data_IF_334033665191
#
_entry.id   IF_334033665191
#
_cell.length_a   1.000
_cell.length_b   1.000
_cell.length_c   1.000
_cell.angle_alpha   90.00
_cell.angle_beta   90.00
_cell.angle_gamma   90.00
#
_symmetry.space_group_name_H-M   'P 1'
#
loop_
_entity.id
_entity.type
_entity.pdbx_description
1 polymer ?
#
# COMPACT_ATOMS: atom_id res chain seq x y z
N UNK A 1 19.59 22.72 5.86
CA UNK A 1 18.78 23.35 4.95
C UNK A 1 19.02 22.87 3.77
N UNK A 2 17.91 22.03 3.07
CA UNK A 2 18.09 21.10 1.72
C UNK A 2 17.51 22.40 1.05
N UNK A 3 17.75 21.98 -0.51
CA UNK A 3 17.54 22.75 -1.60
C UNK A 3 16.75 22.00 -2.51
N UNK A 4 15.73 22.42 -3.49
CA UNK A 4 14.85 21.67 -4.01
C UNK A 4 14.42 22.90 -5.17
N UNK A 5 14.38 22.45 -6.72
CA UNK A 5 14.01 23.07 -8.06
C UNK A 5 12.76 22.45 -8.13
N UNK A 6 11.77 23.37 -8.30
CA UNK A 6 10.88 22.91 -9.46
C UNK A 6 10.66 23.49 -10.65
N UNK A 7 10.57 22.96 -11.88
CA UNK A 7 10.68 23.44 -13.45
C UNK A 7 9.03 23.36 -13.96
N UNK A 8 8.48 24.79 -14.31
CA UNK A 8 7.20 24.72 -14.70
C UNK A 8 7.50 24.92 -16.53
N UNK A 9 7.48 23.93 -16.82
CA UNK A 9 7.80 23.51 -18.23
C UNK A 9 6.37 23.60 -19.12
N UNK A 10 5.94 24.36 -20.33
CA UNK A 10 5.07 24.34 -20.73
C UNK A 10 3.69 25.10 -20.08
N UNK A 11 4.31 26.00 -19.13
CA UNK A 11 3.27 26.62 -17.83
C UNK A 11 3.28 27.74 -18.41
N UNK A 12 2.13 28.74 -18.81
CA UNK A 12 2.51 30.26 -19.15
C UNK A 12 2.94 30.85 -17.43
N UNK A 13 3.95 31.98 -17.66
CA UNK A 13 4.14 31.78 -15.98
C UNK A 13 3.33 33.01 -15.50
N UNK A 14 3.09 33.69 -16.14
CA UNK A 14 1.70 34.81 -15.90
C UNK A 14 0.49 33.96 -15.01
N UNK A 15 0.19 33.29 -16.69
CA UNK A 15 -1.37 32.44 -15.40
C UNK A 15 -1.20 31.60 -14.22
N UNK A 16 0.23 31.01 -14.09
CA UNK A 16 0.26 30.62 -12.57
C UNK A 16 0.98 30.97 -11.83
N UNK A 17 1.87 31.85 -11.92
CA UNK A 17 2.15 32.86 -10.61
C UNK A 17 1.90 34.00 -10.49
N UNK A 18 0.84 34.23 -11.26
CA UNK A 18 0.15 35.46 -11.32
C UNK A 18 0.69 36.94 -10.89
N UNK A 19 0.23 38.25 -11.53
CA UNK A 19 0.27 39.42 -11.45
C UNK A 19 1.41 39.74 -9.62
N UNK A 20 2.87 40.01 -10.40
CA UNK A 20 3.81 40.27 -9.45
C UNK A 20 4.38 39.28 -8.56
N UNK A 21 4.08 37.75 -8.96
CA UNK A 21 4.32 36.50 -8.38
C UNK A 21 3.31 36.06 -7.32
N UNK A 22 2.62 36.62 -7.16
CA UNK A 22 1.21 36.64 -6.10
C UNK A 22 1.22 34.98 -5.76
N UNK A 23 0.87 34.00 -6.16
CA UNK A 23 1.27 32.81 -6.33
C UNK A 23 1.99 32.47 -5.00
N UNK A 24 3.05 32.77 -5.15
CA UNK A 24 4.66 32.11 -4.53
C UNK A 24 4.88 32.85 -3.47
N UNK A 25 4.31 34.60 -3.38
CA UNK A 25 3.84 35.34 -2.04
C UNK A 25 3.16 34.41 -1.18
N UNK A 26 1.95 34.47 -1.44
CA UNK A 26 1.17 33.44 -0.79
C UNK A 26 1.68 32.39 -0.40
N UNK A 27 2.08 31.19 -1.18
CA UNK A 27 2.58 30.42 -0.55
C UNK A 27 4.01 30.08 0.60
N UNK A 28 4.77 31.65 0.01
CA UNK A 28 6.35 31.98 0.88
C UNK A 28 5.41 32.35 2.16
N UNK A 29 4.12 33.29 2.41
CA UNK A 29 3.29 33.55 3.64
C UNK A 29 3.59 32.11 4.56
N UNK A 30 2.85 31.47 3.53
CA UNK A 30 2.25 29.79 4.55
C UNK A 30 3.50 29.33 5.20
N UNK A 31 4.77 29.14 4.59
CA UNK A 31 5.81 28.56 5.01
C UNK A 31 7.13 29.62 5.51
N UNK A 32 6.94 30.18 6.66
CA UNK A 32 7.70 31.45 7.04
C UNK A 32 8.98 30.95 7.59
N UNK A 33 9.25 29.49 7.51
CA UNK A 33 10.38 28.88 7.75
C UNK A 33 11.06 28.54 6.94
N UNK A 34 10.61 28.66 5.47
CA UNK A 34 11.08 28.09 4.52
C UNK A 34 11.67 29.15 3.44
N UNK A 35 12.44 29.04 2.44
CA UNK A 35 12.53 30.32 1.66
C UNK A 35 11.92 29.61 0.47
N UNK A 36 10.76 30.63 -0.73
CA UNK A 36 10.57 29.90 -1.84
C UNK A 36 11.29 31.25 -2.72
N UNK A 37 12.12 30.93 -3.97
CA UNK A 37 11.92 31.93 -5.06
C UNK A 37 11.33 31.47 -6.16
N UNK A 38 11.12 32.58 -7.28
CA UNK A 38 10.82 32.30 -8.72
C UNK A 38 11.76 32.96 -9.50
N UNK A 39 12.41 32.32 -10.20
CA UNK A 39 13.55 32.72 -11.21
C UNK A 39 13.53 32.18 -12.71
N UNK A 40 12.68 33.08 -13.17
CA UNK A 40 12.40 32.22 -14.68
C UNK A 40 11.45 31.27 -14.76
N UNK A 41 11.60 30.13 -14.98
CA UNK A 41 10.75 29.08 -14.81
C UNK A 41 10.81 27.93 -13.94
N UNK A 42 11.67 28.38 -12.72
CA UNK A 42 12.34 27.63 -12.00
C UNK A 42 11.65 28.18 -10.28
N UNK A 43 11.01 27.15 -9.58
CA UNK A 43 10.81 27.78 -8.20
C UNK A 43 11.89 26.73 -7.57
N UNK A 44 12.62 27.59 -6.65
CA UNK A 44 13.59 27.16 -5.71
C UNK A 44 13.15 27.34 -3.93
N UNK A 45 13.02 25.97 -3.62
CA UNK A 45 12.86 25.93 -2.14
C UNK A 45 13.91 25.63 -1.41
N UNK A 46 13.92 26.50 -0.10
CA UNK A 46 14.83 26.30 0.90
C UNK A 46 14.64 25.71 2.21
N UNK A 47 14.19 25.09 2.77
CA UNK A 47 13.89 24.54 3.97
C UNK A 47 14.33 23.66 4.71
N UNK A 48 13.48 23.21 5.87
CA UNK A 48 13.65 21.68 6.33
C UNK A 48 12.83 20.80 5.32
N UNK A 49 13.19 19.55 5.17
CA UNK A 49 12.75 18.42 4.52
C UNK A 49 11.43 17.89 5.28
N UNK A 50 10.43 18.14 5.63
CA UNK A 50 9.20 18.13 5.82
C UNK A 50 8.38 19.43 4.99
N UNK A 51 8.80 20.62 5.12
CA UNK A 51 8.03 21.82 4.52
C UNK A 51 8.31 21.53 2.97
N UNK A 52 9.68 20.95 2.67
CA UNK A 52 10.30 20.85 1.01
C UNK A 52 9.36 20.14 0.31
N UNK A 53 8.67 19.26 1.23
CA UNK A 53 7.61 18.00 0.60
C UNK A 53 6.21 18.71 0.80
N UNK A 54 5.95 19.56 1.60
CA UNK A 54 5.06 20.19 1.91
C UNK A 54 4.65 21.10 0.54
N UNK A 55 5.55 21.82 0.25
CA UNK A 55 5.40 23.18 -0.64
C UNK A 55 5.34 22.19 -1.80
N UNK A 56 6.24 21.22 -2.15
CA UNK A 56 6.45 20.73 -3.48
C UNK A 56 5.02 20.03 -3.83
N UNK A 57 4.40 19.11 -2.84
CA UNK A 57 2.75 18.57 -3.02
C UNK A 57 2.13 19.77 -3.58
N UNK A 58 1.74 20.81 -2.64
CA UNK A 58 1.41 22.03 -3.05
C UNK A 58 1.51 22.83 -4.53
N UNK A 59 2.95 22.58 -4.92
CA UNK A 59 3.08 22.66 -6.33
C UNK A 59 2.66 22.17 -7.13
N UNK A 60 2.83 20.89 -6.77
CA UNK A 60 2.68 19.34 -7.71
C UNK A 60 1.34 19.74 -8.40
N UNK A 61 -0.10 20.03 -6.87
CA UNK A 61 -0.99 19.96 -7.23
C UNK A 61 -1.59 21.22 -8.06
N UNK A 62 -0.85 22.83 -7.85
CA UNK A 62 -1.05 23.88 -8.69
C UNK A 62 -1.07 23.56 -10.10
N UNK A 63 0.31 22.70 -10.31
CA UNK A 63 0.47 22.59 -11.68
C UNK A 63 -0.59 21.62 -12.54
N UNK A 64 -0.79 20.52 -11.90
CA UNK A 64 -2.20 19.71 -12.26
C UNK A 64 -3.24 20.75 -12.59
N UNK A 65 -4.00 21.51 -11.53
CA UNK A 65 -4.94 22.90 -11.25
C UNK A 65 -4.41 23.66 -12.63
N UNK A 66 -3.49 23.54 -13.35
CA UNK A 66 -3.25 25.13 -14.39
C UNK A 66 -2.96 24.44 -15.68
N UNK A 67 -2.93 22.78 -15.83
CA UNK A 67 -3.45 21.80 -16.84
C UNK A 67 -4.65 21.56 -17.32
N UNK A 68 -5.27 21.41 -15.85
CA UNK A 68 -6.74 21.24 -15.94
C UNK A 68 -8.05 22.31 -16.42
N UNK A 69 -7.79 23.58 -15.83
CA UNK A 69 -8.16 24.71 -15.92
C UNK A 69 -7.54 26.32 -16.59
N UNK A 70 -6.09 26.02 -16.34
CA UNK A 70 -5.40 27.45 -17.70
C UNK A 70 -4.79 28.56 -16.86
N UNK A 71 -5.26 28.67 -15.62
CA UNK A 71 -4.99 29.29 -14.54
C UNK A 71 -5.40 28.97 -13.21
N UNK A 72 -3.96 29.51 -12.28
CA UNK A 72 -4.08 29.50 -10.43
C UNK A 72 -4.45 31.11 -10.68
N UNK A 73 -5.46 30.98 -9.58
CA UNK A 73 -5.90 31.87 -8.69
C UNK A 73 -5.30 32.14 -7.19
N UNK A 74 -5.26 33.31 -6.63
CA UNK A 74 -4.79 33.13 -5.78
C UNK A 74 -5.89 32.57 -4.58
N UNK A 75 -6.86 32.39 -4.41
CA UNK A 75 -7.73 31.54 -4.14
C UNK A 75 -7.82 30.11 -4.28
N UNK A 76 -7.29 29.90 -5.10
CA UNK A 76 -6.39 28.42 -5.51
C UNK A 76 -5.75 27.93 -4.56
N UNK A 77 -4.34 29.00 -4.40
CA UNK A 77 -3.65 28.58 -4.12
C UNK A 77 -3.90 28.62 -2.35
N UNK A 78 -4.26 29.39 -2.10
CA UNK A 78 -4.73 29.64 -0.32
C UNK A 78 -6.09 28.11 0.10
N UNK A 79 -7.09 27.75 -1.13
CA UNK A 79 -7.61 25.85 -1.07
C UNK A 79 -6.41 24.95 -1.04
N UNK A 80 -5.78 24.97 -2.30
CA UNK A 80 -4.44 23.80 -1.79
C UNK A 80 -3.94 23.93 -0.64
N UNK A 81 -3.34 25.40 -0.39
CA UNK A 81 -2.29 25.54 0.96
C UNK A 81 -3.76 25.16 2.23
N UNK A 82 -4.76 25.62 2.35
CA UNK A 82 -5.80 25.31 3.45
C UNK A 82 -6.30 23.54 3.51
N UNK A 83 -6.03 23.04 2.31
CA UNK A 83 -6.50 21.54 1.92
C UNK A 83 -4.85 20.64 2.80
N UNK A 84 -3.66 21.20 2.48
CA UNK A 84 -2.57 20.45 3.11
C UNK A 84 -2.24 20.88 4.27
N UNK A 85 -2.81 21.77 4.99
CA UNK A 85 -3.27 22.36 6.02
C UNK A 85 -3.85 22.30 7.40
N UNK A 86 -5.46 21.91 6.61
CA UNK A 86 -6.36 21.16 7.14
C UNK A 86 -5.97 19.92 7.44
N UNK A 87 -5.09 19.18 6.82
CA UNK A 87 -4.38 17.89 6.80
C UNK A 87 -3.86 18.16 8.31
N UNK A 88 -3.61 19.12 8.35
CA UNK A 88 -2.83 19.30 9.94
C UNK A 88 -3.83 19.88 11.07
N UNK A 89 -5.02 20.33 11.33
CA UNK A 89 -5.42 20.94 12.45
C UNK A 89 -6.06 19.44 13.20
N UNK A 90 -6.25 19.89 14.47
CA UNK A 90 -6.38 18.70 15.41
C UNK A 90 -7.88 19.08 16.26
N UNK A 91 -8.97 18.60 15.30
CA UNK A 91 -9.48 17.40 15.80
C UNK A 91 -10.38 16.01 15.53
N UNK A 92 -10.18 15.30 16.46
CA UNK A 92 -10.50 13.20 16.05
C UNK A 92 -9.31 13.13 15.33
N UNK A 93 -8.20 12.73 15.51
CA UNK A 93 -7.30 11.44 15.45
C UNK A 93 -7.25 11.32 13.46
N UNK A 94 -6.31 11.69 12.86
CA UNK A 94 -5.36 11.04 12.01
C UNK A 94 -4.22 12.02 11.73
N UNK A 95 -3.38 11.24 10.97
CA UNK A 95 -2.13 11.90 11.59
C UNK A 95 -0.99 11.99 10.69
N UNK A 96 0.60 12.50 10.84
CA UNK A 96 1.97 13.03 10.67
C UNK A 96 1.97 12.65 9.51
N UNK A 97 3.17 12.98 8.97
CA UNK A 97 4.01 12.80 7.74
C UNK A 97 4.97 11.12 7.95
N UNK A 98 4.88 10.69 9.17
CA UNK A 98 4.60 9.19 9.51
C UNK A 98 4.22 8.24 9.36
N UNK A 99 2.38 8.21 8.48
CA UNK A 99 1.38 7.60 8.03
C UNK A 99 1.78 7.36 6.69
N UNK A 100 1.97 8.00 5.82
CA UNK A 100 2.62 7.18 4.24
C UNK A 100 3.21 6.09 4.73
N UNK A 101 2.86 5.37 3.90
CA UNK A 101 3.30 4.02 3.93
C UNK A 101 4.49 4.15 2.49
N UNK A 102 3.33 4.22 1.56
CA UNK A 102 4.66 4.45 0.36
C UNK A 102 3.61 5.36 -0.95
N UNK A 103 4.66 6.29 -1.97
CA UNK A 103 3.89 7.32 -2.58
C UNK A 103 3.98 6.40 -3.73
N UNK A 104 2.86 6.41 -4.52
CA UNK A 104 2.23 5.57 -5.67
C UNK A 104 2.59 6.14 -6.65
N UNK A 105 2.62 5.15 -7.90
CA UNK A 105 3.03 5.70 -9.34
C UNK A 105 2.91 6.83 -9.68
N UNK A 106 1.78 7.12 -9.29
CA UNK A 106 1.06 8.75 -9.83
C UNK A 106 1.21 9.80 -9.02
N UNK A 107 2.04 9.56 -8.09
CA UNK A 107 2.33 10.41 -6.66
C UNK A 107 1.21 10.28 -5.55
N UNK A 108 0.28 9.57 -5.89
CA UNK A 108 -0.93 9.62 -4.96
C UNK A 108 -0.12 8.61 -3.63
N UNK A 109 -0.53 9.32 -2.08
CA UNK A 109 -0.03 8.64 -1.11
C UNK A 109 -0.66 7.46 -0.64
N UNK A 110 0.26 6.15 -0.42
CA UNK A 110 -0.80 4.98 0.23
C UNK A 110 -0.45 4.94 1.51
N UNK A 111 -1.85 5.07 2.57
CA UNK A 111 -2.09 5.46 3.73
C UNK A 111 -2.80 4.38 4.51
N UNK A 112 -2.80 4.32 5.65
CA UNK A 112 -3.33 3.28 6.35
C UNK A 112 -5.02 4.22 6.37
N UNK A 113 -5.77 3.89 6.03
CA UNK A 113 -7.38 4.28 6.17
C UNK A 113 -8.13 4.13 7.87
N UNK A 114 -7.98 3.00 8.00
CA UNK A 114 -8.75 2.69 9.29
C UNK A 114 -7.88 2.59 10.76
N UNK A 115 -8.44 2.32 11.87
CA UNK A 115 -7.75 2.22 12.96
C UNK A 115 -6.85 0.96 12.94
N UNK A 116 -7.56 -0.33 11.84
CA UNK A 116 -6.40 -1.46 12.44
C UNK A 116 -5.56 -1.78 11.10
N UNK A 117 -5.98 -0.96 10.10
CA UNK A 117 -4.69 -0.71 9.23
C UNK A 117 -3.41 -0.03 9.54
N UNK A 118 -4.07 0.86 10.48
CA UNK A 118 -2.99 1.40 11.37
C UNK A 118 -2.17 0.61 12.34
N UNK A 119 -2.89 -0.10 12.75
CA UNK A 119 -2.22 -1.18 13.82
C UNK A 119 -1.68 -2.81 13.04
N UNK A 120 -2.05 -2.59 11.60
CA UNK A 120 -1.02 -3.46 11.17
C UNK A 120 -0.07 -2.73 10.62
N UNK A 121 0.33 -1.68 10.13
CA UNK A 121 1.36 -0.91 10.06
C UNK A 121 2.22 -0.58 11.08
N UNK A 122 1.52 -0.28 12.36
CA UNK A 122 2.41 -0.43 13.35
C UNK A 122 3.14 -2.09 13.88
N UNK A 123 2.04 -2.53 13.63
CA UNK A 123 2.78 -4.28 14.17
C UNK A 123 3.69 -4.59 13.62
N UNK A 124 4.08 -4.47 12.35
CA UNK A 124 5.32 -4.93 11.60
C UNK A 124 6.40 -4.04 11.82
N UNK A 125 6.14 -2.63 12.57
CA UNK A 125 7.51 -2.14 13.02
C UNK A 125 8.09 -2.55 14.62
N UNK A 126 7.34 -3.60 14.83
CA UNK A 126 7.51 -3.87 16.20
C UNK A 126 7.66 -5.61 16.50
N UNK A 127 7.10 -6.17 15.23
CA UNK A 127 7.32 -7.61 15.05
C UNK A 127 8.27 -8.13 13.80
N UNK A 128 8.44 -9.21 13.54
CA UNK A 128 8.74 -9.97 12.58
C UNK A 128 8.21 -10.22 11.86
N UNK A 129 7.40 -11.15 12.95
CA UNK A 129 6.30 -12.16 11.62
C UNK A 129 4.79 -11.45 12.21
N UNK A 130 3.94 -11.27 11.40
CA UNK A 130 2.22 -10.86 11.86
C UNK A 130 1.95 -11.43 11.46
N UNK A 131 0.62 -11.72 11.62
CA UNK A 131 -0.75 -12.30 11.47
C UNK A 131 -2.08 -11.21 10.58
N UNK A 132 -2.37 -10.87 9.64
CA UNK A 132 -3.86 -9.77 9.61
C UNK A 132 -4.44 -10.43 8.95
N UNK A 133 -5.33 -10.85 9.76
CA UNK A 133 -6.29 -11.76 9.90
C UNK A 133 -7.97 -10.65 9.36
N UNK A 134 -8.67 -11.26 8.43
CA UNK A 134 -9.76 -10.48 8.24
C UNK A 134 -10.70 -10.61 7.40
N UNK A 135 -11.82 -10.26 6.81
CA UNK A 135 -12.36 -10.30 5.59
C UNK A 135 -12.05 -9.72 4.44
N UNK A 136 -12.43 -9.95 3.49
CA UNK A 136 -12.18 -9.53 1.91
C UNK A 136 -12.79 -8.17 1.70
N UNK A 137 -11.70 -7.20 1.15
CA UNK A 137 -11.48 -5.75 0.73
C UNK A 137 -11.43 -5.36 2.08
N UNK A 138 -10.78 -5.43 3.20
CA UNK A 138 -10.61 -5.12 4.18
C UNK A 138 -8.98 -4.28 3.77
N UNK A 139 -8.62 -4.14 3.16
CA UNK A 139 -7.33 -3.70 2.81
C UNK A 139 -6.07 -4.40 3.49
N UNK A 140 -5.95 -5.71 4.19
CA UNK A 140 -5.11 -6.56 4.68
C UNK A 140 -3.95 -6.70 3.52
N UNK A 141 -3.93 -7.40 2.21
CA UNK A 141 -3.12 -7.39 1.62
C UNK A 141 -2.61 -6.76 0.74
N UNK A 142 -3.38 -5.63 0.12
CA UNK A 142 -2.93 -4.26 -0.42
C UNK A 142 -2.10 -3.28 0.59
N UNK A 143 -2.18 -3.55 2.02
CA UNK A 143 -1.50 -2.44 2.50
C UNK A 143 -0.17 -3.69 3.57
N UNK A 144 -0.43 -5.00 3.15
CA UNK A 144 0.92 -5.55 3.51
C UNK A 144 2.19 -5.44 2.39
N UNK A 145 1.44 -5.43 1.01
CA UNK A 145 2.31 -4.92 -0.24
C UNK A 145 3.02 -4.04 -0.35
N UNK A 146 2.23 -3.04 0.43
CA UNK A 146 2.55 -1.39 0.65
C UNK A 146 3.73 -1.74 1.11
N UNK A 147 3.95 -1.59 2.52
CA UNK A 147 4.66 -2.18 3.95
C UNK A 147 5.46 -2.72 3.05
N UNK A 148 5.47 -4.08 2.27
CA UNK A 148 6.96 -4.95 2.03
C UNK A 148 7.74 -3.69 0.56
N UNK A 149 6.86 -3.20 -0.12
CA UNK A 149 7.67 -2.54 -0.70
C UNK A 149 8.31 -1.39 -0.51
N UNK A 150 7.80 -0.59 0.61
CA UNK A 150 8.39 0.40 1.58
C UNK A 150 9.81 0.11 2.39
N UNK A 151 9.31 -1.12 2.37
CA UNK A 151 10.92 -1.87 3.42
C UNK A 151 11.79 -1.82 1.94
N UNK A 152 11.90 -2.54 0.84
CA UNK A 152 12.97 -2.88 -0.20
C UNK A 152 13.31 -1.37 -0.85
N UNK A 153 11.98 -0.25 -0.76
CA UNK A 153 12.42 1.15 -1.42
C UNK A 153 13.64 1.90 -0.22
N UNK A 154 13.68 1.34 0.78
CA UNK A 154 14.21 1.81 2.15
C UNK A 154 15.35 1.08 2.04
N UNK A 155 15.81 0.23 1.42
CA UNK A 155 17.22 -0.94 1.89
C UNK A 155 16.99 -1.70 2.73
N UNK A 156 15.91 -1.68 4.03
CA UNK A 156 15.89 -2.58 5.12
C UNK A 156 15.73 -4.09 5.07
N UNK A 157 15.16 -4.78 3.57
CA UNK A 157 15.76 -5.66 2.82
C UNK A 157 15.76 -5.65 1.53
N UNK A 158 16.54 -6.71 0.95
CA UNK A 158 16.88 -6.91 -0.55
C UNK A 158 16.11 -7.29 -1.67
N UNK A 159 15.43 -8.27 -1.08
CA UNK A 159 14.13 -9.31 -1.61
C UNK A 159 12.97 -9.10 -1.21
N UNK A 160 12.02 -9.04 -1.99
CA UNK A 160 10.59 -8.86 -1.63
C UNK A 160 10.06 -10.64 -2.26
N UNK A 161 9.37 -11.38 -1.21
CA UNK A 161 8.69 -12.70 -1.93
C UNK A 161 7.09 -12.75 -1.43
N UNK A 162 6.89 -12.99 -2.38
CA UNK A 162 5.33 -13.01 -2.44
C UNK A 162 4.58 -14.22 -2.70
N UNK A 163 3.97 -15.24 -2.29
CA UNK A 163 3.42 -16.27 -2.53
C UNK A 163 1.96 -16.97 -1.73
N UNK A 164 1.42 -17.61 -2.42
CA UNK A 164 0.10 -18.17 -1.98
C UNK A 164 -0.07 -19.34 -2.52
N UNK A 165 -0.90 -19.97 -1.62
CA UNK A 165 -1.21 -21.53 -2.24
C UNK A 165 -2.16 -21.56 -3.09
N UNK A 166 -2.15 -22.86 -3.91
CA UNK A 166 -2.77 -22.85 -5.05
C UNK A 166 -4.02 -23.72 -4.39
N UNK A 167 -5.52 -23.14 -4.98
CA UNK A 167 -6.73 -23.94 -4.24
C UNK A 167 -7.18 -24.12 -5.38
N UNK A 168 -7.94 -25.15 -5.87
CA UNK A 168 -8.65 -25.11 -6.92
C UNK A 168 -10.39 -23.97 -5.90
N UNK A 169 -10.07 -22.88 -5.95
CA UNK A 169 -11.56 -22.21 -6.12
C UNK A 169 -12.54 -22.60 -6.91
N UNK A 170 -13.25 -23.11 -7.03
CA UNK A 170 -14.23 -23.10 -7.86
C UNK A 170 -13.91 -23.85 -9.59
N UNK A 171 -12.93 -23.67 -9.82
CA UNK A 171 -12.62 -24.27 -10.75
C UNK A 171 -11.07 -25.05 -10.76
N UNK A 172 -11.20 -26.12 -11.52
CA UNK A 172 -9.96 -27.39 -11.22
C UNK A 172 -8.76 -26.71 -11.88
N UNK A 173 -7.83 -26.37 -11.55
CA UNK A 173 -6.45 -26.03 -11.94
C UNK A 173 -6.23 -26.34 -13.39
N UNK A 174 -6.42 -28.07 -13.38
CA UNK A 174 -6.60 -28.97 -14.70
C UNK A 174 -6.75 -28.37 -15.73
N UNK A 175 -8.24 -27.45 -15.76
CA UNK A 175 -8.59 -27.31 -17.12
C UNK A 175 -7.93 -25.82 -17.79
N UNK A 176 -7.89 -25.28 -16.94
CA UNK A 176 -7.32 -23.68 -17.58
C UNK A 176 -6.12 -24.52 -18.93
N UNK A 177 -5.93 -23.77 -20.32
CA UNK A 177 -5.38 -24.28 -20.91
C UNK A 177 -3.64 -23.81 -20.97
N UNK A 178 -2.77 -24.19 -21.19
CA UNK A 178 -1.67 -23.32 -20.90
C UNK A 178 -0.54 -24.07 -20.46
N UNK A 179 0.66 -23.61 -20.48
CA UNK A 179 1.45 -23.91 -18.76
C UNK A 179 1.35 -23.89 -17.44
N UNK A 180 2.25 -24.17 -16.69
CA UNK A 180 1.53 -23.87 -14.91
C UNK A 180 1.82 -22.79 -14.33
N UNK A 181 2.28 -21.81 -15.33
CA UNK A 181 2.81 -20.39 -14.73
C UNK A 181 1.90 -19.98 -15.45
N UNK A 182 1.47 -19.35 -16.45
CA UNK A 182 -0.21 -18.98 -16.91
C UNK A 182 -1.71 -19.62 -16.54
N UNK A 183 -1.51 -21.02 -15.95
CA UNK A 183 -2.96 -21.34 -15.18
C UNK A 183 -2.90 -20.62 -13.41
N UNK A 184 -1.73 -20.57 -12.90
CA UNK A 184 -1.79 -19.77 -11.69
C UNK A 184 -1.57 -18.39 -12.03
N UNK A 185 -0.94 -17.52 -12.81
CA UNK A 185 -1.30 -15.75 -12.94
C UNK A 185 -2.55 -15.72 -12.36
N UNK A 186 -3.56 -15.61 -13.14
CA UNK A 186 -5.07 -15.46 -12.38
C UNK A 186 -4.97 -15.37 -11.02
N UNK A 187 -4.67 -16.05 -10.20
CA UNK A 187 -4.83 -16.18 -9.16
C UNK A 187 -3.43 -14.89 -8.06
N UNK A 188 -2.68 -14.84 -8.88
CA UNK A 188 -1.66 -13.48 -8.71
C UNK A 188 -1.94 -12.46 -8.69
N UNK A 189 -2.83 -12.51 -9.62
CA UNK A 189 -3.18 -11.07 -10.39
C UNK A 189 -3.77 -9.32 -9.37
N UNK A 190 -4.23 -9.93 -8.12
CA UNK A 190 -4.19 -8.77 -7.41
C UNK A 190 -3.35 -8.27 -6.75
N UNK A 191 -2.15 -9.26 -6.47
CA UNK A 191 -0.84 -8.98 -6.32
C UNK A 191 0.02 -8.41 -7.10
N UNK A 192 0.28 -8.51 -8.51
CA UNK A 192 0.66 -7.73 -9.79
C UNK A 192 -0.20 -6.09 -9.98
N UNK A 193 -1.49 -6.28 -9.45
CA UNK A 193 -2.44 -4.83 -9.39
C UNK A 193 -1.66 -4.24 -8.38
N UNK A 194 -1.71 -4.60 -7.19
CA UNK A 194 -0.96 -4.06 -6.26
C UNK A 194 0.32 -3.11 -6.29
N UNK A 195 1.19 -4.14 -6.48
CA UNK A 195 2.66 -3.49 -7.27
C UNK A 195 2.38 -2.59 -8.11
N UNK A 196 1.96 -2.92 -9.31
CA UNK A 196 1.75 -1.52 -10.24
C UNK A 196 1.43 -0.21 -10.24
N UNK A 197 0.49 -0.44 -8.43
CA UNK A 197 0.26 0.79 -7.92
C UNK A 197 1.64 1.93 -7.23
N UNK A 198 2.52 0.49 -6.81
CA UNK A 198 3.52 1.37 -6.12
C UNK A 198 4.52 1.24 -6.70
N UNK A 199 5.17 0.80 -8.01
CA UNK A 199 6.25 0.57 -8.82
C UNK A 199 5.96 1.07 -9.94
N UNK A 200 6.56 1.86 -10.43
CA UNK A 200 6.31 2.31 -12.35
C UNK A 200 7.20 0.84 -12.82
N UNK A 201 6.11 0.47 -14.19
CA UNK A 201 6.14 -0.56 -14.77
C UNK A 201 7.19 -0.91 -15.21
N UNK A 202 8.02 -0.32 -15.85
CA UNK A 202 9.58 -0.48 -16.14
C UNK A 202 10.75 -1.21 -14.93
N UNK A 203 10.50 -0.17 -13.58
CA UNK A 203 11.20 -1.13 -12.47
C UNK A 203 10.30 -1.69 -12.01
N UNK A 204 9.38 -2.48 -12.16
CA UNK A 204 8.90 -3.59 -11.79
C UNK A 204 9.25 -4.73 -12.54
N UNK A 205 9.73 -4.12 -13.75
CA UNK A 205 9.42 -5.43 -14.54
C UNK A 205 11.20 -5.91 -14.17
N UNK A 206 12.17 -4.75 -14.13
CA UNK A 206 13.24 -5.09 -13.48
C UNK A 206 13.58 -5.24 -12.46
N UNK A 207 12.43 -5.36 -11.46
CA UNK A 207 12.64 -6.39 -10.35
C UNK A 207 12.34 -7.84 -10.27
N UNK A 208 11.54 -7.95 -11.38
CA UNK A 208 10.99 -9.23 -11.40
C UNK A 208 12.11 -10.05 -11.93
N UNK A 209 12.06 -9.54 -12.79
CA UNK A 209 13.84 -10.46 -13.93
C UNK A 209 15.14 -10.27 -13.38
N UNK A 210 15.45 -9.46 -12.40
CA UNK A 210 16.58 -9.76 -11.50
C UNK A 210 16.04 -10.41 -10.39
N UNK A 211 14.85 -10.71 -10.05
CA UNK A 211 14.35 -12.13 -8.82
C UNK A 211 14.29 -11.09 -7.60
N UNK A 212 14.66 -9.65 -7.56
CA UNK A 212 14.34 -8.74 -6.49
C UNK A 212 12.71 -8.31 -5.73
N UNK A 213 11.51 -8.95 -6.93
CA UNK A 213 10.78 -9.69 -6.24
C UNK A 213 10.50 -10.74 -6.74
N UNK A 214 9.85 -11.41 -6.36
CA UNK A 214 9.68 -12.97 -6.42
C UNK A 214 7.87 -13.06 -6.14
N UNK A 215 7.38 -13.53 -7.29
CA UNK A 215 5.80 -14.01 -6.96
C UNK A 215 6.00 -15.71 -7.28
N UNK A 216 5.29 -16.43 -6.69
CA UNK A 216 5.79 -17.72 -6.87
C UNK A 216 4.38 -18.72 -5.76
N UNK A 217 4.09 -19.52 -6.31
CA UNK A 217 3.24 -20.54 -5.68
C UNK A 217 3.78 -21.19 -3.81
N UNK A 218 3.48 -21.19 -3.27
CA UNK A 218 3.87 -21.78 -1.94
C UNK A 218 4.89 -23.23 -1.65
N UNK A 219 4.62 -23.91 -2.50
CA UNK A 219 5.59 -25.17 -3.09
C UNK A 219 6.85 -25.08 -3.16
N UNK A 220 7.25 -23.79 -3.78
CA UNK A 220 8.07 -22.93 -3.99
C UNK A 220 9.43 -22.88 -2.74
N UNK A 221 8.48 -22.45 -1.98
CA UNK A 221 9.01 -22.08 -0.53
C UNK A 221 9.93 -23.26 0.19
N UNK A 222 9.62 -24.83 -0.23
CA UNK A 222 10.10 -26.00 0.40
C UNK A 222 11.61 -25.64 0.30
N UNK A 223 12.57 -26.15 1.35
CA UNK A 223 13.86 -25.97 1.11
C UNK A 223 14.85 -25.01 1.13
N UNK A 224 13.63 -23.85 1.30
CA UNK A 224 15.09 -22.55 1.13
C UNK A 224 14.79 -21.78 2.58
N UNK A 225 16.02 -21.25 2.82
CA UNK A 225 15.88 -20.01 3.65
C UNK A 225 15.95 -18.99 3.33
N UNK A 226 14.74 -18.11 3.70
CA UNK A 226 14.76 -16.43 3.13
C UNK A 226 15.37 -15.69 4.14
N UNK A 227 16.47 -15.32 4.19
CA UNK A 227 17.49 -14.02 4.29
C UNK A 227 16.86 -13.00 3.82
N UNK A 228 17.51 -12.00 4.25
CA UNK A 228 17.31 -10.55 4.21
C UNK A 228 15.87 -9.94 3.04
N UNK A 229 14.91 -11.11 3.84
CA UNK A 229 13.67 -10.61 2.88
C UNK A 229 12.19 -10.10 3.21
N UNK A 230 11.59 -9.60 2.61
CA UNK A 230 10.14 -9.26 2.81
C UNK A 230 9.44 -10.22 2.71
N UNK A 231 9.00 -11.06 3.22
CA UNK A 231 7.95 -12.42 2.71
C UNK A 231 6.40 -11.98 3.62
N UNK A 232 5.58 -12.18 2.21
CA UNK A 232 3.97 -11.98 2.30
C UNK A 232 3.28 -13.66 1.76
N UNK A 233 2.82 -14.37 2.74
CA UNK A 233 2.55 -15.29 2.03
C UNK A 233 0.75 -14.82 2.27
N UNK A 234 -0.60 -14.81 1.20
CA UNK A 234 -1.33 -13.92 0.84
C UNK A 234 -2.52 -15.22 0.87
N UNK A 235 -3.93 -15.40 0.71
CA UNK A 235 -4.74 -16.52 1.35
C UNK A 235 -4.61 -17.50 2.14
N UNK A 236 -3.31 -17.42 3.38
CA UNK A 236 -2.93 -18.46 3.74
C UNK A 236 -4.27 -19.42 4.60
N UNK A 237 -5.56 -19.03 4.62
CA UNK A 237 -6.28 -19.84 5.52
C UNK A 237 -6.64 -21.40 4.33
N UNK A 238 -6.16 -21.12 3.51
CA UNK A 238 -5.81 -22.37 2.04
C UNK A 238 -4.79 -22.90 2.54
N UNK A 239 -3.82 -23.17 3.54
CA UNK A 239 -3.13 -23.67 3.29
C UNK A 239 -3.27 -24.99 4.65
N UNK A 240 -2.87 -25.90 4.64
CA UNK A 240 -2.67 -27.16 5.84
C UNK A 240 -1.73 -27.03 6.68
N UNK A 241 -1.85 -27.25 7.96
CA UNK A 241 -0.90 -27.25 9.30
C UNK A 241 -0.04 -27.26 9.17
N UNK A 242 0.67 -28.72 7.67
CA UNK A 242 1.90 -28.83 7.35
C UNK A 242 2.46 -27.89 6.36
N UNK A 243 1.78 -27.10 5.43
CA UNK A 243 2.36 -26.20 4.71
C UNK A 243 2.72 -24.71 5.30
N UNK A 244 1.82 -24.44 6.57
CA UNK A 244 1.58 -23.50 7.32
C UNK A 244 3.39 -23.47 7.74
N UNK A 245 3.57 -24.82 8.41
CA UNK A 245 4.90 -25.10 9.40
C UNK A 245 5.79 -25.00 8.68
N UNK A 246 5.55 -25.83 7.78
CA UNK A 246 6.78 -25.87 6.64
C UNK A 246 7.73 -24.39 6.20
N UNK A 247 6.83 -23.32 5.93
CA UNK A 247 6.35 -21.98 5.61
C UNK A 247 7.19 -20.97 6.66
N UNK A 248 6.56 -21.22 8.03
CA UNK A 248 6.97 -20.51 9.12
C UNK A 248 8.44 -20.78 9.11
N UNK A 249 8.97 -21.87 9.03
CA UNK A 249 10.48 -21.81 9.43
C UNK A 249 10.76 -21.59 8.05
N UNK A 250 10.86 -21.18 7.35
CA UNK A 250 11.79 -20.81 6.33
C UNK A 250 12.40 -19.65 6.57
N UNK A 251 11.76 -18.92 7.20
CA UNK A 251 11.88 -17.37 7.50
C UNK A 251 13.65 -17.17 7.85
N UNK A 252 14.23 -16.77 7.61
CA UNK A 252 15.63 -16.49 7.96
C UNK A 252 16.07 -15.14 8.29
N UNK A 253 17.61 -15.15 8.96
CA UNK A 253 17.85 -13.81 9.65
C UNK A 253 17.36 -12.87 8.50
N UNK A 254 17.41 -11.22 9.58
CA UNK A 254 17.09 -9.72 8.88
C UNK A 254 16.01 -9.93 8.08
N UNK A 255 14.91 -10.75 8.27
CA UNK A 255 13.69 -10.70 7.65
C UNK A 255 12.71 -10.42 7.86
N UNK A 256 11.42 -10.30 6.85
CA UNK A 256 10.20 -9.92 8.39
C UNK A 256 8.90 -10.86 7.00
N UNK A 257 8.13 -10.89 8.38
CA UNK A 257 7.21 -12.02 7.34
C UNK A 257 5.74 -11.08 7.30
N UNK A 258 4.64 -11.10 6.87
CA UNK A 258 3.53 -11.12 7.21
C UNK A 258 2.69 -12.09 6.42
N UNK A 259 1.32 -12.64 7.32
CA UNK A 259 0.47 -13.68 6.67
C UNK A 259 -0.42 -12.91 6.65
N UNK A 260 -1.35 -13.12 5.75
CA UNK A 260 -2.57 -12.70 5.43
C UNK A 260 -4.10 -13.81 4.96
N UNK A 261 -4.88 -13.65 5.45
CA UNK A 261 -5.85 -14.65 5.15
C UNK A 261 -7.29 -13.80 5.96
N UNK A 262 -8.35 -15.02 5.78
CA UNK A 262 -9.84 -14.83 5.81
C UNK A 262 -10.04 -16.40 6.90
N UNK A 263 -10.12 -16.72 8.40
CA UNK A 263 -10.17 -17.79 8.67
C UNK A 263 -11.75 -18.59 8.30
N UNK A 264 -12.80 -17.15 7.67
CA UNK A 264 -14.01 -17.68 7.88
C UNK A 264 -14.01 -18.15 5.81
N UNK A 265 -13.33 -18.40 5.12
CA UNK A 265 -13.71 -18.87 3.49
C UNK A 265 -12.14 -19.52 3.25
N UNK A 266 -12.65 -21.15 3.97
CA UNK A 266 -11.52 -21.58 3.81
C UNK A 266 -11.67 -22.32 2.44
N UNK A 267 -11.44 -22.40 1.77
CA UNK A 267 -11.07 -23.54 0.32
C UNK A 267 -10.53 -24.86 0.59
N UNK A 268 -10.10 -24.61 1.67
CA UNK A 268 -9.69 -26.57 1.40
C UNK A 268 -10.50 -27.43 1.10
N UNK A 269 -9.64 -28.60 0.46
CA UNK A 269 -10.20 -29.39 0.18
C UNK A 269 -10.87 -30.58 1.10
N UNK A 270 -11.50 -31.32 0.93
CA UNK A 270 -11.95 -32.66 1.85
C UNK A 270 -12.06 -32.31 3.53
N UNK A 271 -12.26 -31.55 3.78
CA UNK A 271 -13.01 -30.97 5.46
C UNK A 271 -11.75 -30.83 6.18
N UNK A 272 -10.45 -30.66 5.39
CA UNK A 272 -9.04 -30.39 5.87
C UNK A 272 -9.19 -29.12 7.01
N UNK A 273 -8.25 -29.34 8.07
CA UNK A 273 -7.89 -28.62 8.98
C UNK A 273 -7.19 -27.32 8.28
N UNK A 274 -7.92 -25.98 8.66
CA UNK A 274 -6.73 -24.28 8.22
C UNK A 274 -5.65 -24.65 8.95
N UNK A 275 -4.31 -24.57 8.43
CA UNK A 275 -2.93 -24.37 9.16
C UNK A 275 -3.40 -22.46 9.31
N UNK A 276 -3.70 -21.34 9.04
CA UNK A 276 -3.97 -20.72 9.73
C UNK A 276 -4.19 -20.30 10.71
N UNK A 277 -5.42 -21.08 11.03
CA UNK A 277 -6.59 -21.21 12.87
C UNK A 277 -5.36 -21.86 13.40
N UNK A 278 -4.86 -23.09 13.20
CA UNK A 278 -3.91 -24.21 13.88
C UNK A 278 -2.59 -22.81 14.41
N UNK A 279 -2.37 -22.15 13.19
CA UNK A 279 -0.90 -21.05 13.78
C UNK A 279 -1.45 -19.90 14.17
N UNK A 280 -2.23 -19.33 14.60
CA UNK A 280 -3.06 -18.61 15.43
C UNK A 280 -2.68 -18.78 16.57
N UNK A 281 -3.67 -20.00 16.94
CA UNK A 281 -4.28 -20.90 18.27
C UNK A 281 -2.62 -21.51 18.81
N UNK A 282 -1.53 -21.92 18.12
CA UNK A 282 -0.05 -21.77 18.64
C UNK A 282 0.37 -21.49 18.83
N UNK A 283 0.56 -20.16 18.04
CA UNK A 283 1.51 -19.29 18.26
C UNK A 283 1.12 -17.89 18.94
N UNK A 284 0.07 -17.88 19.22
CA UNK A 284 -0.47 -16.71 20.36
C UNK A 284 0.19 -16.26 21.68
N UNK A 285 1.41 -17.06 22.00
CA UNK A 285 1.95 -16.76 23.15
C UNK A 285 3.44 -16.09 22.98
N UNK A 286 4.22 -16.27 21.72
CA UNK A 286 5.11 -16.37 21.69
C UNK A 286 5.59 -14.80 21.07
N UNK A 287 6.49 -14.42 22.19
CA UNK A 287 6.99 -13.03 21.51
C UNK A 287 7.71 -12.98 19.95
N UNK A 288 7.24 -11.52 19.73
CA UNK A 288 7.81 -11.05 17.91
C UNK A 288 6.78 -11.72 17.23
N UNK A 289 5.52 -11.92 17.62
CA UNK A 289 4.91 -12.41 16.60
C UNK A 289 3.70 -11.39 17.08
N UNK A 290 3.37 -10.58 16.11
CA UNK A 290 1.77 -10.06 16.19
C UNK A 290 0.41 -10.26 15.60
N UNK A 291 -0.33 -10.46 15.83
CA UNK A 291 -1.91 -10.76 15.38
C UNK A 291 -2.96 -9.56 15.43
N UNK A 292 -3.31 -9.12 14.04
CA UNK A 292 -3.94 -7.58 13.75
C UNK A 292 -5.47 -8.59 13.01
N UNK A 293 -6.81 -8.20 13.66
CA UNK A 293 -7.70 -8.43 13.32
C UNK A 293 -7.97 -7.14 12.71
N UNK A 294 -8.59 -7.22 11.73
CA UNK A 294 -9.74 -6.73 10.61
C UNK A 294 -10.75 -6.92 10.88
N UNK A 295 -11.81 -6.35 10.35
CA UNK A 295 -12.95 -6.63 10.37
C UNK A 295 -13.92 -5.33 9.41
N UNK A 296 -15.51 -6.19 9.17
CA UNK A 296 -16.00 -5.56 8.21
C UNK A 296 -16.77 -4.05 8.38
N UNK A 297 -16.15 -3.49 9.40
CA UNK A 297 -15.83 -1.94 9.53
C UNK A 297 -14.69 -1.27 8.91
N UNK A 298 -13.32 -2.12 8.66
CA UNK A 298 -12.16 -2.01 7.90
C UNK A 298 -12.31 -1.88 6.21
N UNK A 299 -13.29 -2.05 5.66
CA UNK A 299 -13.93 -2.32 4.30
C UNK A 299 -14.11 -0.60 3.83
N UNK A 300 -12.97 -0.28 3.13
CA UNK A 300 -13.40 1.00 2.11
C UNK A 300 -13.53 0.62 0.68
N UNK A 301 -15.13 0.28 0.43
CA UNK A 301 -15.74 0.45 -0.62
C UNK A 301 -16.23 1.45 -1.44
N UNK A 302 -16.30 2.24 -2.35
CA UNK A 302 -17.26 2.83 -3.22
C UNK A 302 -18.83 2.89 -2.82
N UNK A 303 -19.56 4.21 -2.56
CA UNK A 303 -20.58 3.87 -2.05
C UNK A 303 -22.00 3.21 -2.77
N UNK A 304 -21.99 2.98 -4.05
CA UNK A 304 -22.16 2.48 -4.64
C UNK A 304 -22.30 0.37 -4.42
N UNK A 305 -21.12 0.65 -4.79
CA UNK A 305 -21.07 -1.19 -3.89
C UNK A 305 -21.33 -1.36 -2.71
N UNK A 306 -21.54 -0.64 -2.21
CA UNK A 306 -22.37 -0.61 -0.43
C UNK A 306 -23.83 -0.99 -0.59
N UNK A 307 -24.01 0.18 -1.60
CA UNK A 307 -25.42 0.21 -1.78
C UNK A 307 -25.72 -1.22 -2.52
N UNK A 308 -25.17 -1.76 -3.50
CA UNK A 308 -25.28 -3.06 -4.19
C UNK A 308 -25.45 -3.86 -3.32
N UNK A 309 -24.73 -4.30 -1.99
CA UNK A 309 -24.31 -5.38 -1.08
C UNK A 309 -25.56 -5.03 -0.28
N UNK A 310 -25.92 -4.11 0.01
CA UNK A 310 -27.42 -3.90 0.92
C UNK A 310 -28.17 -4.49 0.19
N UNK A 311 -29.05 -4.38 -1.10
CA UNK A 311 -29.83 -4.57 -1.85
C UNK A 311 -30.04 -6.04 -2.02
N UNK A 312 -28.76 -6.63 -2.46
CA UNK A 312 -28.86 -8.23 -2.30
C UNK A 312 -28.81 -8.59 -0.79
N UNK A 313 -28.60 -8.37 0.41
CA UNK A 313 -28.82 -8.47 1.67
C UNK A 313 -30.29 -8.34 1.84
N UNK A 314 -30.67 -7.44 1.56
CA UNK A 314 -32.33 -7.19 1.36
C UNK A 314 -33.49 -7.95 0.64
N UNK A 315 -33.30 -9.06 -0.66
CA UNK A 315 -33.60 -9.47 -1.78
C UNK A 315 -33.56 -10.61 -1.70
N UNK A 316 -32.35 -11.26 -1.01
CA UNK A 316 -32.37 -12.69 -0.89
C UNK A 316 -33.00 -12.80 0.24
N UNK A 317 -34.29 -14.48 0.10
CA UNK A 317 -34.45 -14.94 1.54
C UNK A 317 -33.23 -15.46 1.92
N UNK A 318 -33.49 -15.79 2.95
CA UNK A 318 -32.88 -16.32 4.40
C UNK A 318 -32.55 -17.61 3.57
N UNK A 319 -31.63 -18.84 2.73
CA UNK A 319 -31.57 -19.80 2.32
C UNK A 319 -31.98 -20.24 4.05
N UNK A 320 -32.50 -21.22 4.51
CA UNK A 320 -32.96 -21.91 6.03
C UNK A 320 -32.87 -22.91 5.56
#
# INVERSE_FOLDING_TARGET
MIEKTVTLDNISLIDFLGVENKTIDTLAAAFPKSKIVSRGNEIVIKGSTAEIVQINDILGSLIDHYHKFGKVTEENVQNYISKEQEIMLPDNGYPTAEDVIVYGTKGAPIKAKTVNQQRLVDSVKDNDLVFALGPAGTGKTYISVALAVRALKNKQVKKLIITRPAVEAGENLGFLPGDLKEKIDPYLRPIYDALHDMIPFEKLRYYMEREIIEIAPLAYMRGRTLNNAFILLDEAQNTTPMQMKMFLTRMGPESKMIITGDASQIDLPGNQRSGLKEAVKVLGHVKGIGFVELSEKDVVRHRLVRDIIEAYKKGSPEEK
#
